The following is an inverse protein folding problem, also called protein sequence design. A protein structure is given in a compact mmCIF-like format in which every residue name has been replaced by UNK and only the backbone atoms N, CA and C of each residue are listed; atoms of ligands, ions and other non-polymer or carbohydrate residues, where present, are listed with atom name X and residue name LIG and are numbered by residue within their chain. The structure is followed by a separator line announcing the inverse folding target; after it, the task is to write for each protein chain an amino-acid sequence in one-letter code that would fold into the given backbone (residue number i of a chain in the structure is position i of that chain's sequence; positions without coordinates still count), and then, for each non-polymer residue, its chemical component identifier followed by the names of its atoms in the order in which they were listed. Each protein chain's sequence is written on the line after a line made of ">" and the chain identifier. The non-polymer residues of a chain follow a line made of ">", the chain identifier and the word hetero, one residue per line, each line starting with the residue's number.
data_IF_788765051668
#
_entry.id   IF_788765051668
#
_cell.length_a   1.000
_cell.length_b   1.000
_cell.length_c   1.000
_cell.angle_alpha   90.00
_cell.angle_beta   90.00
_cell.angle_gamma   90.00
#
_symmetry.space_group_name_H-M   'P 1'
#
loop_
_entity.id
_entity.type
_entity.pdbx_description
1 polymer ?
#
# COMPACT_ATOMS: atom_id res chain seq x y z
N UNK A 1 16.96 10.97 -2.72
CA UNK A 1 16.12 10.24 -1.94
C UNK A 1 15.61 8.69 -1.79
N UNK A 2 15.67 8.30 -2.90
CA UNK A 2 15.97 6.81 -3.24
C UNK A 2 17.24 6.00 -2.45
N UNK A 3 18.39 6.71 -2.86
CA UNK A 3 19.51 5.91 -2.73
C UNK A 3 19.15 6.02 -0.67
N UNK A 4 19.01 7.19 0.20
CA UNK A 4 18.89 6.90 1.49
C UNK A 4 18.02 5.55 1.73
N UNK A 5 16.82 5.73 0.93
CA UNK A 5 15.51 5.02 0.69
C UNK A 5 16.64 3.18 1.34
N UNK A 6 17.07 3.07 -0.01
CA UNK A 6 18.06 2.01 0.22
C UNK A 6 19.11 1.54 0.91
N UNK A 7 19.61 2.54 1.18
CA UNK A 7 20.77 2.42 2.75
C UNK A 7 19.56 1.76 3.89
N UNK A 8 18.78 2.49 4.20
CA UNK A 8 18.12 2.46 5.59
C UNK A 8 17.43 0.79 5.39
N UNK A 9 16.81 0.38 4.30
CA UNK A 9 16.56 -0.51 3.66
C UNK A 9 17.50 -1.90 4.45
N UNK A 10 19.01 -1.56 4.08
CA UNK A 10 20.10 -2.70 4.40
C UNK A 10 20.16 -3.85 3.46
N UNK A 11 19.59 -4.19 2.64
CA UNK A 11 18.97 -4.80 1.32
C UNK A 11 17.77 -5.78 1.78
N UNK A 12 17.09 -5.20 2.58
CA UNK A 12 15.73 -5.46 2.65
C UNK A 12 15.05 -5.02 1.41
N UNK A 13 13.56 -5.65 0.82
CA UNK A 13 12.86 -5.29 -0.40
C UNK A 13 12.42 -3.90 0.38
N UNK A 14 12.39 -3.15 -0.61
CA UNK A 14 11.85 -1.76 -0.82
C UNK A 14 10.16 -2.07 -1.40
N UNK A 15 9.27 -1.95 -0.75
CA UNK A 15 8.01 -2.07 -0.93
C UNK A 15 6.98 -0.77 -0.33
N UNK A 16 6.79 0.25 -1.10
CA UNK A 16 5.55 1.35 -1.23
C UNK A 16 4.49 0.71 -0.73
N UNK A 17 3.54 1.27 0.27
CA UNK A 17 2.48 1.82 0.43
C UNK A 17 1.05 2.42 0.54
N UNK A 18 0.71 2.38 0.12
CA UNK A 18 -0.89 4.08 -0.10
C UNK A 18 -2.02 3.30 0.10
N UNK A 19 -2.55 3.62 1.49
CA UNK A 19 -3.86 2.60 2.12
C UNK A 19 -5.17 2.95 1.86
N UNK A 20 -5.22 4.49 2.25
CA UNK A 20 -6.12 5.18 2.27
C UNK A 20 -6.76 6.42 1.13
N UNK A 21 -7.84 6.34 0.64
CA UNK A 21 -8.01 8.15 -0.32
C UNK A 21 -9.17 8.54 0.96
N UNK A 22 -9.25 8.23 2.22
CA UNK A 22 -9.85 8.63 3.33
C UNK A 22 -8.97 10.54 3.61
N UNK A 23 -9.28 11.61 2.63
CA UNK A 23 -9.07 12.61 3.00
C UNK A 23 -10.32 13.61 2.79
N UNK A 24 -11.58 13.08 2.61
CA UNK A 24 -12.57 13.96 2.77
C UNK A 24 -13.64 13.29 3.57
N UNK A 25 -14.35 14.37 4.65
CA UNK A 25 -15.35 13.42 5.37
C UNK A 25 -16.95 13.17 4.53
N UNK A 26 -16.48 12.28 3.59
CA UNK A 26 -17.18 11.68 2.60
C UNK A 26 -17.90 10.25 2.99
N UNK A 27 -19.03 9.28 1.82
CA UNK A 27 -18.84 7.91 2.08
C UNK A 27 -17.98 7.50 1.90
N UNK A 28 -17.16 7.53 1.23
CA UNK A 28 -15.63 6.63 0.74
C UNK A 28 -14.93 6.50 1.81
N UNK A 29 -14.72 8.12 2.33
CA UNK A 29 -13.62 7.89 3.58
C UNK A 29 -14.26 6.72 4.44
N UNK A 30 -15.32 6.17 5.04
CA UNK A 30 -15.75 5.73 5.88
C UNK A 30 -16.01 4.00 5.25
N UNK A 31 -15.55 3.77 4.08
CA UNK A 31 -15.42 2.55 3.45
C UNK A 31 -13.90 2.53 2.95
N UNK A 32 -13.07 3.46 3.22
CA UNK A 32 -11.65 2.88 2.96
C UNK A 32 -10.79 2.29 4.45
N UNK A 33 -9.33 1.45 3.87
CA UNK A 33 -9.11 1.02 5.13
C UNK A 33 -8.08 2.06 6.05
N UNK A 34 -7.99 1.80 7.48
CA UNK A 34 -7.61 2.66 8.42
C UNK A 34 -6.81 1.78 8.80
N UNK A 35 -5.16 2.89 9.48
CA UNK A 35 -4.14 2.65 10.11
C UNK A 35 -4.20 1.37 10.92
N UNK A 36 -5.13 0.95 11.44
CA UNK A 36 -5.71 0.32 12.92
C UNK A 36 -5.99 -1.66 12.19
N UNK A 37 -6.19 -1.21 10.80
CA UNK A 37 -6.39 -2.79 10.45
C UNK A 37 -4.77 -2.73 10.06
N UNK A 38 -3.63 -1.91 9.75
CA UNK A 38 -2.68 -2.48 8.80
C UNK A 38 -1.74 -2.95 10.21
N UNK A 39 -2.10 -3.07 11.45
CA UNK A 39 -1.15 -3.56 12.65
C UNK A 39 -0.73 -4.57 12.30
N UNK A 40 -1.43 -5.54 11.75
CA UNK A 40 -0.80 -6.99 11.61
C UNK A 40 0.27 -6.87 10.46
N UNK A 41 0.60 -5.78 9.80
CA UNK A 41 1.17 -5.99 8.26
C UNK A 41 2.49 -5.56 8.76
N UNK A 42 2.87 -4.81 9.71
CA UNK A 42 4.01 -3.96 10.02
C UNK A 42 4.94 -5.19 10.90
N UNK A 43 3.78 -6.29 11.52
CA UNK A 43 4.73 -7.21 12.25
C UNK A 43 5.23 -8.52 11.24
N UNK A 44 4.34 -8.59 9.81
CA UNK A 44 4.55 -9.90 9.20
C UNK A 44 5.68 -10.24 8.76
N UNK A 45 6.81 -8.96 8.09
CA UNK A 45 7.60 -9.29 7.73
C UNK A 45 9.28 -8.43 8.49
N UNK A 46 10.12 -9.24 8.44
CA UNK A 46 11.77 -8.22 8.54
C UNK A 46 12.18 -7.95 7.58
N UNK A 47 11.80 -8.75 6.04
CA UNK A 47 12.61 -8.81 5.16
C UNK A 47 11.98 -7.50 4.27
N UNK A 48 10.65 -6.68 4.60
CA UNK A 48 10.33 -5.74 4.02
C UNK A 48 10.81 -4.30 4.86
N UNK A 49 11.00 -3.45 3.71
CA UNK A 49 11.55 -1.94 4.08
C UNK A 49 10.56 -1.21 3.67
N UNK A 50 9.27 -0.97 4.39
CA UNK A 50 8.19 0.28 4.55
C UNK A 50 8.38 1.19 3.78
N UNK A 51 7.89 2.16 1.98
CA UNK A 51 8.11 3.56 1.80
C UNK A 51 6.85 3.78 1.76
N UNK A 52 6.35 4.64 3.10
CA UNK A 52 5.12 4.99 3.43
C UNK A 52 4.79 6.16 2.79
N UNK A 53 3.36 6.05 1.92
CA UNK A 53 3.32 7.06 0.75
C UNK A 53 2.16 7.56 0.97
N UNK A 54 1.48 7.16 2.16
CA UNK A 54 0.10 7.94 2.59
C UNK A 54 0.17 9.33 2.95
N UNK A 55 -0.86 9.87 2.70
CA UNK A 55 -1.11 11.23 3.03
C UNK A 55 -2.10 11.78 3.80
N UNK A 56 -2.71 12.80 4.65
CA UNK A 56 -3.62 12.84 5.10
C UNK A 56 -4.15 12.48 6.49
N UNK A 57 -4.94 12.50 6.87
CA UNK A 57 -5.55 11.94 8.27
C UNK A 57 -5.03 10.36 8.34
N UNK A 58 -4.81 9.52 8.06
CA UNK A 58 -4.55 8.35 7.83
C UNK A 58 -3.10 8.55 8.60
N UNK A 59 -2.47 9.40 7.76
CA UNK A 59 -0.86 9.70 7.82
C UNK A 59 -0.33 10.44 9.42
N UNK A 60 -1.50 11.14 9.48
CA UNK A 60 -1.12 11.67 10.69
C UNK A 60 -1.02 10.34 12.03
N UNK A 61 -2.50 9.94 12.07
CA UNK A 61 -2.90 8.38 12.70
C UNK A 61 -1.72 7.28 13.15
N UNK A 62 -1.22 6.90 11.78
CA UNK A 62 -0.35 6.28 11.64
C UNK A 62 1.36 6.78 12.16
N UNK A 63 1.69 7.88 11.66
CA UNK A 63 2.86 8.32 12.08
C UNK A 63 2.96 8.17 14.01
N UNK A 64 1.80 8.78 14.35
CA UNK A 64 2.21 8.49 16.11
C UNK A 64 2.16 7.67 16.63
N UNK A 65 2.50 6.46 15.87
CA UNK A 65 2.84 4.93 16.33
C UNK A 65 4.03 4.62 16.74
N UNK A 66 4.07 3.73 17.23
CA UNK A 66 5.53 3.09 17.71
C UNK A 66 6.44 2.01 15.83
N UNK A 67 5.84 1.98 15.00
CA UNK A 67 6.46 0.93 13.81
C UNK A 67 6.87 2.69 13.14
N UNK A 68 6.14 3.72 13.64
CA UNK A 68 6.87 4.91 12.08
C UNK A 68 8.32 5.21 12.79
N UNK A 69 8.51 5.52 13.84
CA UNK A 69 9.61 5.51 14.21
C UNK A 69 10.80 4.53 14.47
N UNK A 70 10.77 3.96 13.58
CA UNK A 70 11.80 2.51 13.44
C UNK A 70 12.47 2.87 11.87
N UNK A 71 13.15 3.91 11.74
CA UNK A 71 13.88 4.10 10.52
C UNK A 71 14.85 2.77 9.34
N UNK A 72 14.74 2.05 10.90
CA UNK A 72 15.15 0.27 9.47
C UNK A 72 14.11 -0.22 8.99
N UNK A 73 12.91 -0.18 9.84
CA UNK A 73 11.92 -0.52 8.95
C UNK A 73 10.78 0.12 8.06
N UNK A 74 10.88 1.33 8.43
CA UNK A 74 10.50 2.90 7.06
C UNK A 74 10.77 3.49 6.83
N UNK A 75 10.14 4.15 5.75
CA UNK A 75 11.04 5.25 5.67
C UNK A 75 9.59 5.97 5.14
N UNK A 76 9.19 7.57 5.66
CA UNK A 76 7.73 8.25 5.12
C UNK A 76 8.16 9.35 4.16
N UNK A 77 7.30 9.14 3.22
CA UNK A 77 7.76 10.44 2.13
C UNK A 77 7.39 11.37 2.99
N UNK A 78 7.86 12.81 2.73
CA UNK A 78 7.94 14.21 2.75
C UNK A 78 6.02 14.41 2.15
N UNK A 79 5.34 15.07 3.05
CA UNK A 79 4.13 15.70 2.87
C UNK A 79 4.49 16.56 1.25
N UNK A 80 5.22 17.25 0.96
CA UNK A 80 5.10 18.17 0.02
C UNK A 80 5.75 17.61 -1.31
N UNK A 81 6.33 16.24 -1.05
CA UNK A 81 6.55 15.02 -2.04
C UNK A 81 5.56 15.52 -3.35
N UNK A 82 6.08 15.82 -4.24
CA UNK A 82 4.93 16.37 -5.65
C UNK A 82 4.37 14.80 -6.14
N UNK A 83 3.34 14.12 -7.21
CA UNK A 83 3.38 13.21 -8.50
C UNK A 83 4.17 12.70 -8.90
N UNK A 84 5.09 13.78 -9.71
CA UNK A 84 5.92 13.11 -10.29
C UNK A 84 7.03 12.25 -9.66
N UNK A 85 7.35 13.22 -7.99
CA UNK A 85 8.57 12.59 -7.29
C UNK A 85 7.65 11.47 -7.08
N UNK A 86 6.77 11.26 -6.52
CA UNK A 86 6.41 9.87 -6.00
C UNK A 86 6.26 8.81 -7.03
N UNK A 87 5.92 8.98 -8.28
CA UNK A 87 6.26 8.40 -9.29
C UNK A 87 7.79 7.66 -9.59
N UNK A 88 8.36 8.69 -9.97
CA UNK A 88 10.18 8.47 -9.63
C UNK A 88 10.49 7.90 -8.28
N UNK A 89 9.41 7.85 -7.26
CA UNK A 89 10.02 6.76 -6.22
C UNK A 89 9.73 5.46 -6.20
N UNK A 90 8.58 5.23 -7.18
CA UNK A 90 7.55 4.05 -7.20
C UNK A 90 8.57 3.16 -8.00
N UNK A 91 8.79 3.53 -9.15
CA UNK A 91 9.53 3.29 -10.45
C UNK A 91 11.20 2.50 -9.67
N UNK A 92 11.15 3.35 -8.87
CA UNK A 92 12.85 2.53 -8.28
C UNK A 92 12.40 1.67 -6.68
N UNK A 93 11.20 1.35 -6.64
CA UNK A 93 10.75 0.07 -5.52
C UNK A 93 10.59 -1.21 -6.18
N UNK A 94 10.82 -2.45 -4.89
CA UNK A 94 10.64 -3.79 -5.62
C UNK A 94 8.98 -4.63 -5.51
N UNK A 95 8.08 -3.40 -5.07
CA UNK A 95 6.67 -3.85 -5.00
C UNK A 95 6.16 -2.51 -4.62
N UNK A 96 4.78 -2.39 -4.97
CA UNK A 96 3.82 -1.40 -4.27
C UNK A 96 2.30 -2.23 -3.43
N UNK A 97 2.07 -1.83 -2.94
CA UNK A 97 0.36 -2.14 -2.24
C UNK A 97 -0.28 -0.87 -1.67
N UNK A 98 -1.48 -1.12 -2.69
CA UNK A 98 -2.32 -0.19 -2.04
C UNK A 98 -3.79 0.31 -2.87
N UNK A 99 -4.42 1.19 -2.07
CA UNK A 99 -5.69 1.17 -2.62
C UNK A 99 -6.19 1.22 -4.51
N UNK A 100 -7.49 1.82 -4.58
CA UNK A 100 -7.57 2.46 -5.71
C UNK A 100 -7.29 3.71 -5.69
N UNK A 101 -6.23 4.29 -5.89
CA UNK A 101 -5.95 5.82 -6.07
C UNK A 101 -4.73 5.74 -7.28
N UNK A 102 -3.99 7.08 -7.22
CA UNK A 102 -3.32 7.56 -8.29
C UNK A 102 -1.82 6.97 -8.39
N UNK A 103 -1.40 6.52 -7.15
CA UNK A 103 -0.04 5.78 -6.83
C UNK A 103 -0.41 4.38 -7.59
N UNK A 104 -1.35 3.54 -6.66
CA UNK A 104 -1.71 2.41 -7.47
C UNK A 104 -1.70 2.08 -8.75
N UNK A 105 -2.27 3.25 -9.94
CA UNK A 105 -2.39 3.22 -10.87
C UNK A 105 -1.34 3.64 -11.81
N UNK A 106 0.20 4.38 -10.88
CA UNK A 106 1.32 4.48 -11.40
C UNK A 106 2.16 3.63 -11.64
N UNK A 107 1.76 2.55 -9.96
CA UNK A 107 2.69 1.65 -10.07
C UNK A 107 2.53 0.29 -11.15
N UNK A 108 0.83 0.04 -11.37
CA UNK A 108 0.82 -0.63 -12.08
C UNK A 108 1.10 -0.27 -13.63
N UNK A 109 1.10 1.00 -13.95
CA UNK A 109 1.99 1.36 -14.83
C UNK A 109 3.10 1.35 -15.15
N UNK A 110 4.32 1.27 -14.46
CA UNK A 110 5.41 1.11 -13.86
C UNK A 110 5.66 -0.61 -13.94
N UNK A 111 4.41 -1.30 -14.26
CA UNK A 111 4.66 -3.12 -14.30
C UNK A 111 5.40 -3.82 -12.73
N UNK A 112 4.77 -2.80 -11.65
CA UNK A 112 5.14 -3.18 -10.34
C UNK A 112 4.27 -4.23 -9.59
N UNK A 113 5.30 -5.69 -9.06
CA UNK A 113 3.97 -6.88 -8.72
C UNK A 113 4.05 -6.31 -6.94
N UNK A 114 2.33 -6.83 -6.53
CA UNK A 114 2.05 -5.89 -5.73
C UNK A 114 0.37 -6.54 -5.59
N UNK A 115 -0.16 -5.34 -4.91
CA UNK A 115 -1.19 -5.56 -4.10
C UNK A 115 -2.08 -4.41 -4.44
N UNK A 116 -3.68 -4.67 -5.09
CA UNK A 116 -4.29 -3.45 -5.51
C UNK A 116 -5.48 -3.69 -4.16
N UNK A 117 -5.85 -3.20 -3.62
CA UNK A 117 -6.56 -3.34 -1.72
C UNK A 117 -8.19 -2.36 -2.45
N UNK A 118 -9.01 -3.33 -3.18
CA UNK A 118 -10.30 -2.90 -3.15
C UNK A 118 -11.51 -3.15 -2.11
N UNK A 119 -12.51 -2.56 -2.56
CA UNK A 119 -13.70 -2.66 -1.37
C UNK A 119 -14.61 -3.66 -2.09
N UNK A 120 -15.24 -4.68 -1.67
CA UNK A 120 -15.98 -5.75 -2.49
C UNK A 120 -17.39 -4.93 -3.40
N UNK A 121 -18.12 -4.14 -2.28
CA UNK A 121 -19.23 -3.59 -3.47
C UNK A 121 -19.34 -2.42 -3.25
N UNK A 122 -18.40 -1.74 -3.67
CA UNK A 122 -17.65 -0.19 -3.99
C UNK A 122 -16.56 0.27 -4.57
N UNK A 123 -16.00 -0.97 -5.37
CA UNK A 123 -14.87 -1.12 -6.39
C UNK A 123 -15.46 -0.53 -7.47
N UNK A 124 -15.00 0.13 -8.24
CA UNK A 124 -15.12 0.82 -9.64
C UNK A 124 -15.40 -0.56 -11.00
N UNK A 125 -16.60 -0.67 -11.46
CA UNK A 125 -16.66 -1.59 -12.73
C UNK A 125 -15.53 -1.96 -13.08
N UNK A 126 -14.25 -1.41 -13.51
CA UNK A 126 -13.37 -1.58 -14.35
C UNK A 126 -12.55 -2.78 -13.69
N UNK A 127 -12.40 -3.67 -12.21
CA UNK A 127 -11.96 -4.20 -11.94
C UNK A 127 -12.44 -5.66 -11.23
N UNK A 128 -13.92 -5.54 -12.18
CA UNK A 128 -14.94 -7.12 -12.13
C UNK A 128 -14.85 -7.57 -10.45
N UNK A 129 -15.60 -8.35 -10.59
CA UNK A 129 -16.20 -8.49 -8.72
C UNK A 129 -15.75 -9.88 -8.02
N UNK A 130 -15.41 -10.71 -9.35
CA UNK A 130 -14.76 -12.16 -8.70
C UNK A 130 -13.18 -12.36 -9.33
N UNK A 131 -12.77 -11.52 -9.66
CA UNK A 131 -11.20 -12.03 -10.18
C UNK A 131 -9.82 -11.16 -9.44
N UNK A 132 -9.11 -12.00 -8.94
CA UNK A 132 -7.62 -11.61 -8.46
C UNK A 132 -6.61 -11.02 -8.92
N UNK A 133 -7.02 -10.73 -10.29
CA UNK A 133 -6.22 -10.25 -11.16
C UNK A 133 -7.05 -8.56 -11.54
N UNK A 134 -6.32 -7.71 -12.64
CA UNK A 134 -6.64 -6.60 -13.36
C UNK A 134 -6.66 -6.68 -14.15
N UNK A 135 -7.12 -6.51 -15.65
CA UNK A 135 -6.61 -6.41 -17.09
C UNK A 135 -6.02 -5.17 -17.35
N UNK A 136 -6.04 -3.97 -16.32
CA UNK A 136 -5.42 -2.66 -16.66
C UNK A 136 -4.30 -2.58 -15.93
N UNK A 137 -3.57 -3.54 -14.91
CA UNK A 137 -2.26 -3.83 -14.28
C UNK A 137 -2.76 -5.36 -13.74
N UNK A 138 -1.62 -5.89 -14.63
CA UNK A 138 -1.52 -7.75 -14.73
C UNK A 138 -0.63 -7.89 -13.88
N UNK A 139 0.51 -6.96 -13.06
CA UNK A 139 1.68 -7.14 -12.46
C UNK A 139 0.81 -6.85 -10.11
N UNK A 140 -0.44 -6.45 -10.46
CA UNK A 140 -1.15 -6.07 -9.30
C UNK A 140 -2.21 -7.42 -9.10
N UNK A 141 -1.89 -8.03 -7.79
CA UNK A 141 -3.12 -8.99 -7.69
C UNK A 141 -3.86 -7.83 -6.73
N UNK A 142 -5.15 -8.40 -7.15
CA UNK A 142 -6.08 -7.63 -6.49
C UNK A 142 -6.99 -8.77 -4.85
N UNK A 143 -6.61 -7.36 -4.10
CA UNK A 143 -7.14 -8.19 -2.73
C UNK A 143 -8.80 -7.74 -2.35
N UNK A 144 -9.17 -8.40 -1.72
CA UNK A 144 -11.22 -7.84 -1.93
C UNK A 144 -11.29 -8.40 0.07
N UNK A 145 -12.19 -7.83 0.87
CA UNK A 145 -12.89 -8.20 1.84
C UNK A 145 -14.15 -9.15 1.84
N UNK A 146 -14.16 -10.33 2.28
CA UNK A 146 -15.18 -11.36 2.24
C UNK A 146 -16.61 -9.94 1.95
N UNK A 147 -16.74 -9.42 3.02
CA UNK A 147 -17.71 -8.64 3.47
C UNK A 147 -17.39 -7.16 3.41
N UNK A 148 -18.46 -6.40 2.80
CA UNK A 148 -18.35 -4.75 3.72
C UNK A 148 -17.58 -4.28 4.38
N UNK A 149 -16.30 -3.75 4.49
CA UNK A 149 -16.04 -3.34 5.50
C UNK A 149 -14.96 -4.34 6.47
N UNK A 150 -15.03 -5.60 5.92
CA UNK A 150 -14.08 -6.77 6.49
C UNK A 150 -12.95 -6.31 6.23
N UNK A 151 -12.02 -5.21 6.78
CA UNK A 151 -10.66 -5.32 5.89
C UNK A 151 -9.82 -5.58 6.79
N UNK A 152 -9.89 -6.00 8.22
CA UNK A 152 -9.19 -7.40 8.76
C UNK A 152 -9.09 -8.11 8.26
N UNK A 153 -9.88 -8.75 7.45
CA UNK A 153 -9.97 -10.36 6.87
C UNK A 153 -8.89 -9.81 5.26
N UNK A 154 -8.78 -8.35 4.90
CA UNK A 154 -7.95 -8.22 3.79
C UNK A 154 -6.40 -8.29 4.03
N UNK A 155 -6.39 -7.51 5.51
CA UNK A 155 -4.94 -7.54 5.56
C UNK A 155 -4.39 -8.88 6.42
N UNK A 156 -5.66 -10.00 6.75
CA UNK A 156 -4.85 -11.15 6.56
C UNK A 156 -4.85 -12.00 5.51
N UNK A 157 -5.02 -11.66 4.33
CA UNK A 157 -4.96 -12.21 3.11
C UNK A 157 -3.53 -11.60 2.40
N UNK A 158 -3.53 -10.15 3.01
CA UNK A 158 -2.45 -9.29 2.53
C UNK A 158 -1.15 -9.86 3.45
N UNK A 159 -1.15 -9.98 4.43
CA UNK A 159 0.34 -10.54 4.92
C UNK A 159 0.43 -11.76 5.00
N UNK A 160 -0.67 -13.04 4.37
CA UNK A 160 0.09 -14.16 4.20
C UNK A 160 0.14 -14.51 2.08
N UNK A 161 -0.06 -12.88 1.44
CA UNK A 161 0.48 -13.08 0.12
C UNK A 161 1.88 -11.76 0.53
N UNK A 162 2.13 -11.50 1.15
CA UNK A 162 3.18 -10.69 1.25
C UNK A 162 4.51 -11.44 1.06
N UNK A 163 4.44 -12.36 1.49
CA UNK A 163 6.04 -13.31 1.23
C UNK A 163 6.13 -13.97 -0.61
N UNK A 164 4.99 -13.12 -1.13
CA UNK A 164 5.39 -13.58 -2.56
C UNK A 164 5.86 -12.35 -3.09
N UNK A 165 5.87 -11.34 -2.65
CA UNK A 165 7.14 -9.84 -3.18
C UNK A 165 8.56 -10.22 -2.43
N UNK A 166 8.63 -10.74 -1.50
CA UNK A 166 9.86 -10.91 -0.53
C UNK A 166 10.78 -12.67 -0.85
N UNK A 167 9.96 -13.32 -1.71
CA UNK A 167 10.57 -14.73 -2.64
C UNK A 167 11.00 -13.72 -4.11
N UNK A 168 10.70 -13.29 -4.84
CA UNK A 168 11.28 -12.49 -6.07
C UNK A 168 12.37 -11.83 -5.52
#
# INVERSE_FOLDING_TARGET
>A
MVGEIRRRAQGRRCVGIFWSSCESNDLYARKSLRHAHLAPLWESSEDIHWVVMQRGYERACWVDGPYSKDPQRCTVLPTQTNLAQAIGVIDLLDGFVGNDGVLSHAAGALNKPGYLLLNTRCADWRYAQDVDATPWYPSLKVLRPDTMGGWNTLTEKLVSGIEDLVSR
#
